data_IF_529547391832
#
_entry.id   IF_529547391832
#
_cell.length_a   1.000
_cell.length_b   1.000
_cell.length_c   1.000
_cell.angle_alpha   90.00
_cell.angle_beta   90.00
_cell.angle_gamma   90.00
#
_symmetry.space_group_name_H-M   'P 1'
#
loop_
_entity.id
_entity.type
_entity.pdbx_description
1 polymer ?
#
# COMPACT_ATOMS: atom_id res chain seq x y z
N UNK A 1 -75.05 -28.05 30.08
CA UNK A 1 -75.93 -27.49 29.53
C UNK A 1 -76.04 -25.85 29.59
N UNK A 2 -76.08 -25.24 28.06
CA UNK A 2 -76.52 -23.59 27.62
C UNK A 2 -77.61 -23.07 29.07
N UNK A 3 -77.62 -22.22 29.19
CA UNK A 3 -78.77 -21.16 29.30
C UNK A 3 -78.33 -19.34 28.89
N UNK A 4 -79.48 -19.41 27.74
CA UNK A 4 -79.55 -17.98 27.28
C UNK A 4 -79.49 -16.78 27.68
N UNK A 5 -79.10 -15.79 26.58
CA UNK A 5 -78.77 -14.36 26.63
C UNK A 5 -80.25 -14.02 26.30
N UNK A 6 -80.80 -13.31 27.14
CA UNK A 6 -82.13 -12.36 26.99
C UNK A 6 -81.44 -10.95 26.89
N UNK A 7 -82.06 -10.30 25.98
CA UNK A 7 -81.90 -8.75 25.52
C UNK A 7 -82.05 -7.86 26.76
N UNK A 8 -81.20 -6.76 26.89
CA UNK A 8 -81.49 -5.14 26.65
C UNK A 8 -80.19 -4.49 27.13
N UNK A 9 -80.05 -3.43 26.62
CA UNK A 9 -79.44 -2.11 26.51
C UNK A 9 -79.37 -1.32 27.45
N UNK A 10 -78.68 -0.55 27.94
CA UNK A 10 -77.77 0.61 27.20
C UNK A 10 -76.89 1.52 27.56
N UNK A 11 -75.84 1.50 26.88
CA UNK A 11 -74.96 2.91 26.34
C UNK A 11 -74.64 3.67 27.85
N UNK A 12 -73.33 3.82 27.93
CA UNK A 12 -72.55 5.05 27.91
C UNK A 12 -72.46 5.55 29.47
N UNK A 13 -71.06 4.99 29.52
CA UNK A 13 -70.33 5.87 30.38
C UNK A 13 -68.35 5.03 30.94
N UNK A 14 -67.60 6.09 30.21
CA UNK A 14 -66.55 6.33 30.22
C UNK A 14 -65.07 5.37 30.53
N UNK A 15 -64.21 5.70 29.86
CA UNK A 15 -63.07 5.29 30.26
C UNK A 15 -63.01 3.79 30.74
N UNK A 16 -61.12 3.36 29.76
CA UNK A 16 -60.40 2.93 30.37
C UNK A 16 -59.35 2.15 29.46
N UNK A 17 -58.33 2.60 28.61
CA UNK A 17 -57.40 2.26 28.15
C UNK A 17 -57.27 0.68 27.42
N UNK A 18 -57.55 0.41 26.76
CA UNK A 18 -57.22 -0.88 25.44
C UNK A 18 -55.91 -0.43 24.57
N UNK A 19 -54.67 -0.76 25.21
CA UNK A 19 -53.61 -0.71 24.66
C UNK A 19 -54.01 -1.87 23.30
N UNK A 20 -53.55 -1.38 22.50
CA UNK A 20 -53.35 -2.06 21.14
C UNK A 20 -52.03 -1.94 20.79
N UNK A 21 -51.17 -3.26 21.05
CA UNK A 21 -50.07 -3.89 20.96
C UNK A 21 -50.05 -3.83 19.58
N UNK A 22 -49.80 -2.91 18.27
CA UNK A 22 -49.29 -2.97 17.25
C UNK A 22 -47.88 -3.74 17.16
N UNK A 23 -47.70 -4.96 16.80
CA UNK A 23 -46.61 -5.60 16.38
C UNK A 23 -46.50 -5.51 14.51
N UNK A 24 -45.01 -4.56 14.49
CA UNK A 24 -45.10 -4.80 13.32
C UNK A 24 -43.65 -5.51 12.87
N UNK A 25 -44.88 -6.84 11.92
CA UNK A 25 -43.63 -7.66 11.95
C UNK A 25 -42.60 -6.89 10.35
N UNK A 26 -41.78 -6.60 11.14
CA UNK A 26 -40.46 -6.26 10.31
C UNK A 26 -40.21 -7.69 9.64
N UNK A 27 -40.58 -7.47 8.53
CA UNK A 27 -39.91 -8.75 7.54
C UNK A 27 -38.80 -7.68 7.37
N UNK A 28 -37.30 -7.98 8.18
CA UNK A 28 -36.22 -7.59 7.33
C UNK A 28 -35.67 -8.02 6.48
N UNK A 29 -35.87 -8.09 5.58
CA UNK A 29 -35.60 -8.82 3.98
C UNK A 29 -33.96 -8.44 3.43
N UNK A 30 -33.29 -8.76 5.01
CA UNK A 30 -31.89 -8.87 4.64
C UNK A 30 -31.33 -9.58 3.15
N UNK A 31 -31.39 -9.16 1.61
CA UNK A 31 -30.78 -10.13 0.55
C UNK A 31 -29.71 -9.48 0.74
N UNK A 32 -28.73 -9.90 2.01
CA UNK A 32 -27.33 -9.70 1.91
C UNK A 32 -26.62 -11.27 0.44
N UNK A 33 -27.48 -10.40 -0.51
CA UNK A 33 -26.65 -11.29 -1.66
C UNK A 33 -25.77 -11.18 -1.47
N UNK A 34 -24.12 -11.88 -1.24
CA UNK A 34 -23.16 -12.08 -1.08
C UNK A 34 -22.67 -11.58 -2.43
N UNK A 35 -22.15 -10.34 -2.53
CA UNK A 35 -21.68 -9.76 -3.74
C UNK A 35 -20.06 -10.14 -3.20
N UNK A 36 -19.73 -11.20 -3.17
CA UNK A 36 -18.61 -11.50 -3.04
C UNK A 36 -17.33 -10.16 -3.90
N UNK A 37 -16.76 -9.68 -2.71
CA UNK A 37 -15.21 -8.78 -2.72
C UNK A 37 -15.00 -8.85 -3.93
N UNK A 38 -15.60 -8.11 -4.72
CA UNK A 38 -14.76 -7.45 -6.27
C UNK A 38 -13.86 -7.02 -5.75
N UNK A 39 -12.53 -7.76 -6.02
CA UNK A 39 -11.38 -8.25 -5.81
C UNK A 39 -11.13 -6.91 -5.85
N UNK A 40 -9.96 -6.05 -5.02
CA UNK A 40 -9.44 -4.48 -5.41
C UNK A 40 -8.61 -4.60 -6.30
N UNK A 41 -8.79 -4.16 -6.98
CA UNK A 41 -8.44 -3.68 -8.36
C UNK A 41 -8.53 -2.31 -8.05
N UNK A 42 -7.29 -1.05 -8.14
CA UNK A 42 -7.33 0.46 -8.26
C UNK A 42 -8.59 0.46 -9.28
N UNK A 43 -9.98 1.78 -8.96
CA UNK A 43 -10.25 2.11 -9.85
C UNK A 43 -9.76 3.02 -11.05
N UNK A 44 -10.12 3.07 -12.15
CA UNK A 44 -9.49 3.73 -13.49
C UNK A 44 -9.83 3.36 -14.99
N UNK A 45 -9.33 3.77 -15.58
CA UNK A 45 -9.74 3.31 -17.38
C UNK A 45 -9.18 1.99 -17.30
N UNK A 46 -10.27 1.48 -17.61
CA UNK A 46 -9.99 -0.01 -18.22
C UNK A 46 -10.33 -1.09 -17.12
N UNK A 47 -10.26 -0.90 -16.34
CA UNK A 47 -10.34 -1.53 -14.47
C UNK A 47 -11.64 -2.32 -14.88
N UNK A 48 -12.89 -1.92 -15.51
CA UNK A 48 -13.85 -3.04 -15.45
C UNK A 48 -13.54 -3.54 -16.83
N UNK A 49 -12.86 -3.58 -17.73
CA UNK A 49 -12.30 -5.04 -18.72
C UNK A 49 -10.97 -5.60 -18.39
N UNK A 50 -10.54 -5.18 -17.29
CA UNK A 50 -9.79 -6.46 -16.43
C UNK A 50 -10.32 -7.41 -15.44
N UNK A 51 -11.71 -6.70 -14.72
CA UNK A 51 -12.54 -7.46 -13.73
C UNK A 51 -13.17 -8.05 -14.84
N UNK A 52 -13.43 -8.12 -15.81
CA UNK A 52 -14.23 -8.93 -16.84
C UNK A 52 -13.59 -9.84 -17.49
N UNK A 53 -12.39 -9.56 -17.78
CA UNK A 53 -11.48 -10.67 -19.07
C UNK A 53 -10.85 -11.94 -17.82
N UNK A 54 -10.17 -10.98 -16.40
CA UNK A 54 -8.93 -11.36 -15.98
C UNK A 54 -9.67 -12.43 -14.61
N UNK A 55 -10.82 -12.01 -13.82
CA UNK A 55 -11.02 -12.36 -12.80
C UNK A 55 -12.07 -13.63 -12.86
N UNK A 56 -12.35 -14.06 -14.07
CA UNK A 56 -13.53 -15.09 -13.87
C UNK A 56 -12.38 -16.44 -13.95
N UNK A 57 -11.02 -16.67 -14.17
CA UNK A 57 -10.46 -18.17 -13.45
C UNK A 57 -9.32 -17.73 -12.68
N UNK A 58 -9.35 -16.72 -11.91
CA UNK A 58 -8.06 -16.43 -10.93
C UNK A 58 -8.40 -15.37 -10.22
N UNK A 59 -8.00 -15.05 -9.08
CA UNK A 59 -8.06 -13.95 -8.10
C UNK A 59 -7.35 -12.54 -8.72
N UNK A 60 -7.65 -11.80 -8.32
CA UNK A 60 -6.48 -10.20 -8.52
C UNK A 60 -5.26 -10.42 -7.60
N UNK A 61 -5.29 -11.08 -6.86
CA UNK A 61 -3.55 -11.03 -6.34
C UNK A 61 -2.89 -11.22 -7.17
N UNK A 62 -2.83 -12.27 -8.07
CA UNK A 62 -1.90 -12.78 -9.23
C UNK A 62 -1.77 -11.51 -9.58
N UNK A 63 -1.94 -10.07 -10.32
CA UNK A 63 -2.14 -9.18 -11.07
C UNK A 63 -1.86 -7.96 -9.72
N UNK A 64 -2.23 -8.12 -8.73
CA UNK A 64 -1.85 -7.29 -7.52
C UNK A 64 -0.21 -7.36 -7.47
N UNK A 65 0.56 -8.85 -7.09
CA UNK A 65 1.69 -9.10 -6.79
C UNK A 65 2.45 -8.90 -8.18
N UNK A 66 2.03 -8.47 -9.35
CA UNK A 66 3.13 -8.12 -10.85
C UNK A 66 3.62 -6.87 -10.77
N UNK A 67 4.68 -6.71 -10.88
CA UNK A 67 5.35 -5.42 -11.01
C UNK A 67 6.34 -5.36 -12.38
N UNK A 68 5.30 -5.11 -13.41
CA UNK A 68 6.17 -5.54 -15.07
C UNK A 68 6.31 -4.23 -15.99
N UNK A 69 6.61 -4.02 -16.53
CA UNK A 69 6.78 -3.25 -18.06
C UNK A 69 5.59 -3.19 -18.32
N UNK A 70 5.41 -1.96 -19.64
CA UNK A 70 3.83 -2.15 -20.40
C UNK A 70 4.31 -3.34 -21.17
N UNK A 71 5.57 -3.04 -21.78
CA UNK A 71 5.71 -4.64 -22.95
C UNK A 71 6.42 -6.22 -22.00
N UNK A 72 6.24 -6.43 -20.18
CA UNK A 72 6.25 -7.07 -19.89
C UNK A 72 4.51 -7.77 -19.89
N UNK A 73 3.38 -6.75 -19.34
CA UNK A 73 1.97 -6.91 -19.30
C UNK A 73 1.41 -7.15 -20.62
N UNK A 74 2.05 -6.62 -21.29
CA UNK A 74 1.48 -7.18 -23.02
C UNK A 74 2.37 -8.66 -23.08
N UNK A 75 3.48 -8.99 -22.79
CA UNK A 75 3.51 -10.42 -23.09
C UNK A 75 2.76 -11.17 -22.06
N UNK A 76 2.60 -10.81 -20.77
CA UNK A 76 1.61 -11.60 -19.70
C UNK A 76 0.07 -11.50 -20.52
N UNK A 77 -0.35 -10.62 -20.74
CA UNK A 77 -2.03 -10.66 -21.40
C UNK A 77 -2.20 -11.89 -22.62
N UNK A 78 -0.64 -11.70 -23.65
CA UNK A 78 -0.45 -12.59 -24.51
C UNK A 78 -0.43 -14.25 -24.48
N UNK A 79 0.24 -14.13 -23.09
CA UNK A 79 0.35 -15.49 -22.66
C UNK A 79 -1.19 -16.30 -22.05
N UNK A 80 -1.99 -15.31 -21.35
CA UNK A 80 -3.82 -15.18 -20.90
C UNK A 80 -4.29 -15.59 -22.16
N UNK A 81 -4.26 -14.94 -23.49
CA UNK A 81 -4.95 -15.24 -24.41
C UNK A 81 -4.56 -16.56 -25.35
N UNK A 82 -3.20 -17.11 -25.24
CA UNK A 82 -2.83 -18.15 -25.76
C UNK A 82 -2.97 -19.71 -24.33
N UNK A 83 -4.07 -19.15 -23.31
CA UNK A 83 -4.36 -19.98 -22.18
C UNK A 83 -5.21 -20.23 -22.30
N UNK A 84 -6.75 -19.35 -23.28
CA UNK A 84 -7.31 -19.34 -23.56
C UNK A 84 -8.86 -18.19 -22.99
N UNK A 85 -7.79 -17.16 -22.42
CA UNK A 85 -8.24 -15.91 -22.08
C UNK A 85 -8.89 -15.35 -23.24
N UNK A 86 -10.27 -15.25 -23.31
CA UNK A 86 -11.17 -14.06 -24.75
C UNK A 86 -11.20 -12.73 -24.31
N UNK A 87 -10.22 -12.17 -24.85
CA UNK A 87 -9.36 -10.51 -24.67
C UNK A 87 -9.97 -10.45 -26.71
N UNK A 88 -10.28 -9.51 -26.84
CA UNK A 88 -10.88 -8.53 -28.22
C UNK A 88 -9.47 -7.76 -28.48
N UNK A 89 -8.90 -7.56 -29.65
CA UNK A 89 -7.72 -7.06 -30.00
C UNK A 89 -8.08 -5.91 -29.84
N UNK A 90 -9.28 -4.94 -29.79
CA UNK A 90 -9.32 -3.76 -28.90
C UNK A 90 -9.53 -3.28 -27.55
N UNK A 91 -9.92 -4.41 -27.01
CA UNK A 91 -9.80 -4.71 -25.29
C UNK A 91 -8.31 -5.18 -24.97
N UNK A 92 -7.46 -5.48 -25.17
CA UNK A 92 -5.70 -5.71 -25.45
C UNK A 92 -5.07 -4.03 -24.58
N UNK A 93 -5.35 -3.54 -25.61
CA UNK A 93 -4.64 -2.31 -25.21
C UNK A 93 -4.79 -1.48 -24.08
N UNK A 94 -6.01 -1.82 -23.59
CA UNK A 94 -7.11 -1.01 -22.47
C UNK A 94 -6.85 -1.46 -21.33
N UNK A 95 -6.31 -3.08 -21.72
CA UNK A 95 -6.21 -3.91 -19.98
C UNK A 95 -3.99 -3.47 -20.22
N UNK A 96 -3.72 -3.49 -21.08
CA UNK A 96 -2.53 -3.49 -20.69
C UNK A 96 -1.90 -2.12 -20.84
N UNK A 97 -2.53 -0.88 -20.71
CA UNK A 97 -2.72 0.37 -20.14
C UNK A 97 -2.88 0.68 -18.28
N UNK A 98 -3.68 -0.13 -18.15
CA UNK A 98 -4.45 -0.36 -17.52
C UNK A 98 -3.19 -0.83 -16.28
N UNK A 99 -2.95 -2.04 -16.46
CA UNK A 99 -1.97 -3.00 -16.04
C UNK A 99 -0.40 -2.31 -15.41
N UNK A 100 -0.22 -1.54 -16.73
CA UNK A 100 1.17 -0.76 -16.64
C UNK A 100 0.61 0.24 -15.61
N UNK A 101 -0.04 0.97 -15.79
CA UNK A 101 -0.64 2.30 -15.02
C UNK A 101 -0.22 1.85 -13.43
N UNK A 102 -1.21 0.73 -13.20
CA UNK A 102 -1.66 0.18 -11.35
C UNK A 102 -0.44 -0.23 -11.09
N UNK A 103 0.42 -1.05 -11.83
CA UNK A 103 0.71 -2.11 -11.60
C UNK A 103 2.21 -2.14 -12.35
N UNK A 104 2.99 -1.42 -12.80
CA UNK A 104 4.28 -0.68 -13.44
C UNK A 104 5.61 -1.51 -12.57
N UNK A 105 6.71 -1.47 -13.09
CA UNK A 105 7.64 -1.68 -11.88
C UNK A 105 7.88 -0.78 -11.23
N UNK A 106 7.57 -0.95 -9.57
CA UNK A 106 8.10 0.18 -8.74
C UNK A 106 9.26 1.27 -9.50
N UNK A 107 9.22 2.50 -9.62
CA UNK A 107 10.57 3.13 -10.33
C UNK A 107 11.37 2.55 -8.85
N UNK A 108 12.18 2.40 -9.03
CA UNK A 108 13.59 2.21 -8.52
C UNK A 108 14.00 3.65 -8.48
N UNK A 109 13.68 4.46 -7.81
CA UNK A 109 14.24 6.29 -7.47
C UNK A 109 15.94 5.83 -8.05
N UNK A 110 16.28 6.45 -8.80
CA UNK A 110 17.49 6.72 -9.27
C UNK A 110 18.02 7.22 -7.90
N UNK A 111 17.76 7.72 -6.69
CA UNK A 111 17.99 7.80 -5.29
C UNK A 111 18.48 6.49 -4.66
N UNK A 112 17.56 5.20 -4.69
CA UNK A 112 18.22 3.78 -4.25
C UNK A 112 19.22 3.36 -4.69
N UNK A 113 19.95 3.53 -5.87
CA UNK A 113 21.15 3.26 -6.28
C UNK A 113 22.39 4.28 -6.10
N UNK A 114 21.63 5.34 -6.26
CA UNK A 114 22.73 6.60 -5.80
C UNK A 114 23.13 6.73 -4.56
N UNK A 115 21.90 6.24 -3.28
CA UNK A 115 22.21 5.93 -2.02
C UNK A 115 23.42 4.83 -1.27
N UNK A 116 22.79 3.61 -2.03
CA UNK A 116 23.78 2.49 -2.10
C UNK A 116 25.37 2.64 -2.65
N UNK A 117 25.44 3.78 -3.79
CA UNK A 117 27.02 3.69 -4.28
C UNK A 117 27.66 5.30 -3.03
N UNK A 118 26.32 5.74 -2.99
CA UNK A 118 26.90 6.43 -2.23
C UNK A 118 27.41 6.13 -0.62
N UNK A 119 26.34 5.80 -0.06
CA UNK A 119 26.77 4.89 1.30
C UNK A 119 28.33 3.63 1.34
N UNK A 120 28.42 3.45 0.13
CA UNK A 120 29.77 2.57 -0.58
C UNK A 120 30.83 3.70 -0.48
N UNK A 121 30.67 4.46 -0.51
CA UNK A 121 31.71 5.34 -1.17
C UNK A 121 31.83 5.86 0.24
N UNK A 122 31.41 6.59 1.38
CA UNK A 122 30.90 7.04 2.08
C UNK A 122 31.70 6.22 2.94
N UNK A 123 31.77 4.51 3.25
CA UNK A 123 32.22 3.37 4.06
C UNK A 123 33.72 3.84 3.84
N UNK A 124 33.83 3.39 2.60
CA UNK A 124 35.49 3.34 1.94
C UNK A 124 36.20 4.53 2.70
N UNK A 125 35.04 5.74 2.32
CA UNK A 125 36.23 7.06 2.76
C UNK A 125 36.79 6.82 4.36
N UNK A 126 35.65 6.71 5.36
CA UNK A 126 35.65 6.32 6.48
C UNK A 126 36.68 5.85 6.97
N UNK A 127 36.78 4.57 6.42
CA UNK A 127 37.93 3.12 6.91
C UNK A 127 38.95 4.24 6.30
N UNK A 128 39.38 4.51 5.25
CA UNK A 128 40.39 5.16 4.46
C UNK A 128 40.83 6.44 5.37
N UNK A 129 40.37 7.32 6.09
CA UNK A 129 40.53 8.54 6.52
C UNK A 129 40.34 8.72 8.17
N UNK A 130 39.60 7.78 8.71
CA UNK A 130 39.29 8.17 9.76
C UNK A 130 40.18 7.15 10.85
N UNK A 131 40.14 5.88 10.14
CA UNK A 131 41.13 4.78 11.14
C UNK A 131 42.40 4.59 10.65
N UNK A 132 42.87 6.19 10.36
CA UNK A 132 44.18 6.04 10.24
C UNK A 132 45.02 6.56 11.37
N UNK A 133 44.29 7.45 12.30
CA UNK A 133 44.67 8.03 13.54
C UNK A 133 43.75 7.10 14.67
N UNK A 134 42.72 6.92 14.69
CA UNK A 134 42.29 6.48 16.05
C UNK A 134 41.28 5.43 15.60
N UNK A 135 40.83 4.53 16.42
CA UNK A 135 40.05 3.53 16.03
C UNK A 135 38.73 3.64 16.21
N UNK A 136 38.02 2.68 15.68
CA UNK A 136 36.09 2.80 15.39
C UNK A 136 35.71 2.99 16.80
N UNK A 137 35.65 2.99 18.16
CA UNK A 137 35.03 2.77 19.44
C UNK A 137 35.31 4.70 19.46
N UNK A 138 36.16 5.50 19.13
CA UNK A 138 36.33 7.03 19.09
C UNK A 138 34.86 7.48 18.31
N UNK A 139 34.66 7.17 17.51
CA UNK A 139 33.50 7.42 16.59
C UNK A 139 32.46 6.50 16.81
N UNK A 140 32.13 5.55 17.22
CA UNK A 140 30.94 4.94 17.62
C UNK A 140 30.75 5.41 18.70
N UNK A 141 31.34 6.17 19.79
CA UNK A 141 30.60 6.61 20.95
C UNK A 141 30.21 7.98 20.81
N UNK A 142 30.61 8.90 19.40
CA UNK A 142 29.92 9.99 19.29
C UNK A 142 28.40 10.14 19.07
N UNK A 143 27.65 9.33 18.19
CA UNK A 143 26.33 9.68 18.55
C UNK A 143 25.39 10.74 17.90
N UNK A 144 26.56 11.47 16.30
CA UNK A 144 25.82 12.73 16.23
C UNK A 144 24.85 12.81 15.27
N UNK A 145 23.96 13.85 15.53
CA UNK A 145 23.11 14.34 14.24
C UNK A 145 23.85 14.28 13.00
N UNK A 146 23.26 14.58 11.76
CA UNK A 146 23.84 15.22 10.82
C UNK A 146 24.70 16.10 10.79
N UNK A 147 23.97 17.54 11.26
CA UNK A 147 24.83 18.67 11.73
C UNK A 147 26.34 18.67 12.56
N UNK A 148 26.17 17.60 13.48
CA UNK A 148 26.97 17.09 14.72
C UNK A 148 28.05 16.63 13.90
N UNK A 149 27.51 15.70 12.50
CA UNK A 149 28.59 14.98 11.98
C UNK A 149 29.72 16.07 10.90
N UNK A 150 28.50 16.66 10.15
CA UNK A 150 29.54 18.07 9.56
C UNK A 150 30.25 18.76 10.36
N UNK A 151 30.13 19.15 11.81
CA UNK A 151 30.92 19.92 12.55
C UNK A 151 32.20 19.07 13.06
N UNK A 152 32.08 18.17 13.18
CA UNK A 152 33.16 16.74 13.41
C UNK A 152 34.12 16.70 12.31
N UNK A 153 33.75 16.67 11.43
CA UNK A 153 34.90 16.09 9.90
C UNK A 153 35.34 17.10 9.97
N UNK A 154 34.96 18.91 9.62
CA UNK A 154 35.45 19.72 9.45
C UNK A 154 36.30 20.10 10.83
N UNK A 155 35.91 19.69 12.17
CA UNK A 155 36.96 20.01 13.01
C UNK A 155 38.20 19.27 12.79
N UNK A 156 37.90 17.96 12.57
CA UNK A 156 38.95 16.82 11.71
C UNK A 156 39.48 17.28 10.83
N UNK A 157 39.30 17.64 9.71
CA UNK A 157 39.55 18.20 8.70
C UNK A 157 40.75 19.35 9.10
N UNK A 158 40.36 20.51 10.19
CA UNK A 158 41.36 21.44 10.56
C UNK A 158 42.31 20.56 11.70
N UNK A 159 42.30 19.75 12.04
CA UNK A 159 43.27 18.71 12.80
C UNK A 159 44.77 18.08 12.19
N UNK A 160 44.06 17.93 10.94
CA UNK A 160 44.81 17.56 9.69
C UNK A 160 44.53 16.11 9.04
N UNK A 161 43.09 15.61 9.59
CA UNK A 161 42.22 14.71 8.79
C UNK A 161 42.04 15.06 6.79
N UNK A 162 43.07 14.23 6.48
CA UNK A 162 43.33 13.97 4.65
C UNK A 162 41.70 14.02 4.24
N UNK A 163 40.62 14.63 4.01
CA UNK A 163 40.02 14.56 3.67
C UNK A 163 39.40 15.51 2.91
N UNK A 164 39.03 15.35 1.82
CA UNK A 164 39.04 16.30 0.51
C UNK A 164 37.39 16.47 0.32
N UNK A 165 37.32 18.18 -0.08
CA UNK A 165 35.79 18.65 -0.09
C UNK A 165 34.69 17.76 -0.64
N UNK A 166 34.93 17.06 -2.13
CA UNK A 166 34.28 15.91 -2.53
C UNK A 166 34.02 14.44 -1.57
N UNK A 167 34.70 14.60 -0.56
CA UNK A 167 34.68 13.44 0.01
C UNK A 167 33.75 13.76 1.08
N UNK A 168 33.42 14.61 1.54
CA UNK A 168 33.21 15.50 3.18
C UNK A 168 31.76 14.76 2.82
N UNK A 169 30.73 14.62 1.90
CA UNK A 169 29.21 15.00 2.06
C UNK A 169 29.19 13.38 1.66
N UNK A 170 29.56 12.52 1.16
CA UNK A 170 29.45 11.12 1.04
C UNK A 170 29.68 10.42 2.74
N UNK A 171 31.01 11.30 3.51
CA UNK A 171 31.29 10.73 4.52
C UNK A 171 30.48 11.02 5.97
N UNK A 172 30.11 12.17 5.29
CA UNK A 172 28.86 12.71 7.04
C UNK A 172 27.67 11.96 6.29
N UNK A 173 27.29 11.26 5.04
CA UNK A 173 26.40 10.84 5.01
C UNK A 173 26.48 9.60 5.89
N UNK A 174 27.40 9.14 5.59
CA UNK A 174 27.85 7.24 6.02
C UNK A 174 27.58 7.41 7.25
N UNK A 175 28.51 8.41 8.21
CA UNK A 175 28.53 8.56 9.89
C UNK A 175 27.02 8.79 10.25
N UNK A 176 26.23 9.33 9.83
CA UNK A 176 25.38 10.23 10.36
C UNK A 176 24.21 8.40 9.97
N UNK A 177 24.23 7.95 8.65
CA UNK A 177 23.22 6.67 8.92
C UNK A 177 23.84 5.22 9.49
N UNK A 178 25.16 5.55 10.17
CA UNK A 178 25.36 4.43 10.77
C UNK A 178 26.25 4.58 12.28
N UNK A 179 26.31 5.99 12.79
CA UNK A 179 26.66 6.10 14.30
C UNK A 179 25.90 7.62 14.85
N UNK A 180 24.67 7.34 14.30
CA UNK A 180 23.30 7.91 15.27
C UNK A 180 23.45 7.72 16.64
#
# INVERSE_FOLDING_TARGET
MSKTKGNFTNKFKILLVMAALAIPVLIAGHGDASARMIQDLPEGEGVRTVRMRCIGCHEADLIISQRLSREGWVKEVDKMIRWGAIVGDDEKPVIVNYLAAHFGPKKESATGTAKNVAAGRGKEIFEARCLLCHELDLTAQQRLSRPGWTREVEKMMRWGAAVTPDEKEPLIDYLFQNYR
#
